data_IF_779975208888
#
_entry.id   IF_779975208888
#
_cell.length_a   1.000
_cell.length_b   1.000
_cell.length_c   1.000
_cell.angle_alpha   90.00
_cell.angle_beta   90.00
_cell.angle_gamma   90.00
#
_symmetry.space_group_name_H-M   'P 1'
#
loop_
_entity.id
_entity.type
_entity.pdbx_description
1 polymer ?
#
# COMPACT_ATOMS: atom_id res chain seq x y z
N UNK A 1 1.71 -6.21 21.87
CA UNK A 1 2.49 -6.71 20.76
C UNK A 1 1.75 -6.52 19.65
N UNK A 2 2.44 -5.62 18.21
CA UNK A 2 1.71 -5.69 17.43
C UNK A 2 1.74 -6.80 16.21
N UNK A 3 0.99 -7.12 15.57
CA UNK A 3 0.81 -8.45 14.91
C UNK A 3 1.58 -7.36 13.42
N UNK A 4 1.89 -8.20 12.42
CA UNK A 4 2.90 -7.99 11.23
C UNK A 4 1.43 -6.87 10.40
N UNK A 5 0.34 -7.39 10.49
CA UNK A 5 -0.80 -6.53 9.51
C UNK A 5 -0.32 -5.57 10.44
N UNK A 6 -0.57 -4.72 11.63
CA UNK A 6 -0.30 -3.72 12.11
C UNK A 6 0.79 -2.87 11.84
N UNK A 7 1.84 -3.00 12.24
CA UNK A 7 3.26 -2.69 11.79
C UNK A 7 3.17 -2.14 10.03
N UNK A 8 3.10 -3.50 9.03
CA UNK A 8 2.77 -2.85 7.88
C UNK A 8 2.03 -1.81 7.36
N UNK A 9 0.78 -1.89 8.15
CA UNK A 9 -0.53 -0.88 8.18
C UNK A 9 0.03 0.77 8.56
N UNK A 10 1.12 0.78 9.83
CA UNK A 10 1.41 1.86 10.17
C UNK A 10 2.10 2.96 9.53
N UNK A 11 2.75 2.11 8.13
CA UNK A 11 3.43 2.70 7.19
C UNK A 11 2.75 3.47 5.77
N UNK A 12 1.12 3.66 5.80
CA UNK A 12 0.38 4.04 4.62
C UNK A 12 -0.52 4.92 5.61
N UNK A 13 -1.34 5.38 4.76
CA UNK A 13 -1.71 6.40 4.69
C UNK A 13 -3.46 6.33 4.51
N UNK A 14 -4.80 7.03 4.70
CA UNK A 14 -5.64 6.76 4.12
C UNK A 14 -5.79 8.35 3.25
N UNK A 15 -5.59 8.35 1.60
CA UNK A 15 -6.27 9.24 1.14
C UNK A 15 -7.62 9.71 0.39
N UNK A 16 -8.00 11.02 0.34
CA UNK A 16 -9.22 10.91 -0.51
C UNK A 16 -9.25 11.38 -1.79
N UNK A 17 -9.70 10.42 -2.63
CA UNK A 17 -9.67 10.47 -4.09
C UNK A 17 -11.37 10.91 -4.59
N UNK A 18 -11.39 11.55 -5.42
CA UNK A 18 -12.32 12.12 -6.30
C UNK A 18 -12.70 10.87 -7.75
N UNK A 19 -13.35 9.77 -7.20
CA UNK A 19 -13.66 8.74 -8.21
C UNK A 19 -15.06 8.95 -8.90
N UNK A 20 -15.25 9.31 -10.27
CA UNK A 20 -16.23 9.68 -11.42
C UNK A 20 -17.18 10.47 -10.35
N UNK A 21 -16.58 11.56 -10.04
CA UNK A 21 -17.41 13.13 -8.91
C UNK A 21 -18.02 12.69 -7.60
N UNK A 22 -17.60 11.39 -7.27
CA UNK A 22 -17.87 11.01 -6.10
C UNK A 22 -16.67 10.84 -4.99
N UNK A 23 -16.29 11.20 -3.35
CA UNK A 23 -15.17 10.76 -2.48
C UNK A 23 -15.07 9.90 -2.36
N UNK A 24 -13.61 9.61 -2.42
CA UNK A 24 -13.57 7.80 -1.90
C UNK A 24 -12.21 7.93 -0.66
N UNK A 25 -12.56 6.86 0.32
CA UNK A 25 -11.00 6.82 1.46
C UNK A 25 -10.90 5.82 0.99
N UNK A 26 -9.20 6.02 0.22
CA UNK A 26 -8.34 4.77 -0.21
C UNK A 26 -7.02 4.70 0.92
N UNK A 27 -7.12 3.30 1.03
CA UNK A 27 -6.12 3.27 2.04
C UNK A 27 -4.58 2.84 0.95
N UNK A 28 -3.60 3.61 1.22
CA UNK A 28 -2.51 3.35 0.26
C UNK A 28 -0.81 3.49 1.20
N UNK A 29 0.05 2.30 0.46
CA UNK A 29 1.39 2.43 0.98
C UNK A 29 2.23 2.72 -0.25
N UNK A 30 3.11 3.98 0.18
CA UNK A 30 4.08 4.52 -0.81
C UNK A 30 5.37 4.17 -0.29
N UNK A 31 6.20 3.48 -0.77
CA UNK A 31 7.51 3.21 -0.30
C UNK A 31 8.62 3.28 -1.34
N UNK A 32 9.96 3.53 -1.18
CA UNK A 32 10.95 3.50 -2.47
C UNK A 32 11.13 4.56 -2.60
N UNK A 33 11.68 4.78 -3.90
CA UNK A 33 12.20 5.61 -5.01
C UNK A 33 12.11 5.33 -6.06
N UNK A 34 12.30 6.19 -7.31
CA UNK A 34 12.16 5.85 -8.61
C UNK A 34 11.03 5.66 -9.48
N UNK A 35 11.06 4.94 -10.51
CA UNK A 35 9.84 4.79 -11.72
C UNK A 35 8.43 3.86 -10.83
N UNK A 36 7.85 5.16 -10.56
CA UNK A 36 5.94 4.66 -10.21
C UNK A 36 5.88 3.73 -10.57
N UNK A 37 5.68 2.39 -9.64
CA UNK A 37 4.80 0.88 -9.66
C UNK A 37 3.71 0.97 -8.57
N UNK A 38 2.23 1.07 -9.61
CA UNK A 38 1.18 0.73 -8.98
C UNK A 38 0.58 -0.90 -8.37
N UNK A 39 0.64 -1.59 -7.03
CA UNK A 39 0.08 -2.65 -6.94
C UNK A 39 -1.43 -2.69 -6.76
N UNK A 40 -2.31 -3.43 -7.49
CA UNK A 40 -3.34 -3.36 -7.18
C UNK A 40 -3.80 -4.97 -6.78
N UNK A 41 -4.53 -5.20 -5.48
CA UNK A 41 -5.13 -6.41 -5.48
C UNK A 41 -6.44 -6.84 -6.16
N UNK A 42 -6.45 -8.36 -6.29
CA UNK A 42 -8.25 -9.01 -6.65
C UNK A 42 -8.67 -8.57 -5.76
N UNK A 43 -10.13 -8.92 -5.39
CA UNK A 43 -10.75 -9.94 -5.06
C UNK A 43 -10.74 -11.55 -4.66
N UNK A 44 -11.03 -11.62 -3.46
CA UNK A 44 -11.19 -11.01 -1.79
C UNK A 44 -10.05 -10.40 -1.30
N UNK A 45 -9.00 -10.23 -2.13
CA UNK A 45 -7.74 -9.87 -1.04
C UNK A 45 -7.53 -8.24 -0.72
N UNK A 46 -6.53 -7.96 -0.41
CA UNK A 46 -5.85 -6.85 0.14
C UNK A 46 -4.77 -5.97 -0.18
N UNK A 47 -4.71 -5.14 -0.36
CA UNK A 47 -3.02 -4.35 -0.70
C UNK A 47 -1.73 -5.13 0.57
N UNK A 48 -2.67 -5.61 1.54
CA UNK A 48 -1.56 -6.25 2.43
C UNK A 48 -0.99 -7.78 1.74
N UNK A 49 -1.40 -8.23 0.94
CA UNK A 49 -0.88 -8.98 0.09
C UNK A 49 0.63 -9.02 -0.45
N UNK A 50 0.89 -8.09 -0.48
CA UNK A 50 2.08 -7.32 -1.49
C UNK A 50 3.35 -6.52 -0.07
N UNK A 51 2.48 -6.95 0.93
CA UNK A 51 3.67 -6.84 2.10
C UNK A 51 4.91 -7.65 2.26
N UNK A 52 4.88 -9.13 1.10
CA UNK A 52 6.24 -9.69 0.96
C UNK A 52 6.68 -9.50 -0.19
N UNK A 53 6.34 -8.28 -0.82
CA UNK A 53 7.66 -8.31 -2.34
C UNK A 53 7.81 -7.00 -2.30
N UNK A 54 6.76 -6.05 -1.36
CA UNK A 54 7.14 -4.37 -1.70
C UNK A 54 8.66 -4.46 -1.04
N UNK A 55 9.19 -4.20 0.06
CA UNK A 55 10.52 -4.02 0.06
C UNK A 55 11.42 -4.56 -1.16
N UNK A 56 11.36 -5.45 -1.83
CA UNK A 56 12.58 -5.60 -2.60
C UNK A 56 11.82 -4.56 -3.78
N UNK A 57 10.92 -4.32 -4.31
CA UNK A 57 10.33 -3.68 -5.28
C UNK A 57 10.54 -1.80 -5.07
N UNK A 58 11.12 -1.58 -4.01
CA UNK A 58 11.12 -0.55 -3.24
C UNK A 58 12.57 0.05 -3.24
N UNK A 59 13.33 -0.76 -3.96
CA UNK A 59 14.76 -0.62 -3.82
C UNK A 59 15.29 -1.27 -2.77
N UNK A 60 15.50 -2.31 -2.36
CA UNK A 60 15.71 -2.49 -0.80
C UNK A 60 17.35 -2.83 -0.74
N UNK A 61 17.69 -2.20 0.24
CA UNK A 61 18.51 -2.57 1.19
C UNK A 61 18.63 -2.25 3.11
N UNK A 62 18.07 -3.35 3.88
CA UNK A 62 18.21 -2.92 5.30
C UNK A 62 17.61 -3.29 6.07
#
# INVERSE_FOLDING_TARGET
MTTPLEHWRHGGESVRLTVRGTPRRVFVRQVGQGTPLLLLHGFPASSFEWAAVEPELAGGTG
#
